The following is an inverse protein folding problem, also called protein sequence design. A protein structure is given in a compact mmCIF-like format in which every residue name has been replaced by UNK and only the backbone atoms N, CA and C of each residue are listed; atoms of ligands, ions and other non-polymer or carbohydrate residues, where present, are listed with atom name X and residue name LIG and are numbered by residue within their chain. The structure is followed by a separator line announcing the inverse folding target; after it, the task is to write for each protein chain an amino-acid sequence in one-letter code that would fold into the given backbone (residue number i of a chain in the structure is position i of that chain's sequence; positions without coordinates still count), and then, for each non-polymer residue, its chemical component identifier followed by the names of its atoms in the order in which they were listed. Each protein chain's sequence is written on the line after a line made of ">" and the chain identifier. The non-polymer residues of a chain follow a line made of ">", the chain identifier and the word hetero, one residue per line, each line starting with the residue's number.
data_IF_910910731917
#
_entry.id   IF_910910731917
#
_cell.length_a   1.000
_cell.length_b   1.000
_cell.length_c   1.000
_cell.angle_alpha   90.00
_cell.angle_beta   90.00
_cell.angle_gamma   90.00
#
_symmetry.space_group_name_H-M   'P 1'
#
loop_
_entity.id
_entity.type
_entity.pdbx_description
1 polymer ?
#
# COMPACT_ATOMS: atom_id res chain seq x y z
N UNK A 1 14.59 17.54 -2.11
CA UNK A 1 12.79 16.91 -1.56
C UNK A 1 12.69 15.99 -2.53
N UNK A 2 13.11 14.91 -2.59
CA UNK A 2 13.02 13.50 -3.64
C UNK A 2 11.13 13.80 -3.70
N UNK A 3 11.00 13.80 -4.62
CA UNK A 3 9.40 13.97 -4.35
C UNK A 3 8.78 12.98 -5.64
N UNK A 4 8.41 11.59 -4.71
CA UNK A 4 8.51 10.44 -5.43
C UNK A 4 6.54 10.16 -6.14
N UNK A 5 6.39 10.50 -7.01
CA UNK A 5 5.35 10.75 -7.40
C UNK A 5 4.70 8.87 -7.47
N UNK A 6 3.13 8.79 -6.97
CA UNK A 6 2.42 7.40 -6.42
C UNK A 6 1.57 7.33 -7.67
N UNK A 7 1.97 6.80 -9.27
CA UNK A 7 1.30 6.84 -10.21
C UNK A 7 0.14 6.07 -10.18
N UNK A 8 -0.80 6.27 -10.85
CA UNK A 8 -2.06 5.19 -10.93
C UNK A 8 -2.09 4.05 -11.05
N UNK A 9 -0.89 3.31 -11.67
CA UNK A 9 -0.59 2.05 -12.05
C UNK A 9 0.11 1.17 -11.03
N UNK A 10 0.75 2.34 -9.57
CA UNK A 10 1.46 1.45 -8.63
C UNK A 10 -0.45 1.46 -7.70
N UNK A 11 -1.15 2.25 -7.44
CA UNK A 11 -2.33 2.08 -6.78
C UNK A 11 -2.97 1.00 -7.24
N UNK A 12 -3.20 0.79 -8.92
CA UNK A 12 -3.40 -0.71 -9.60
C UNK A 12 -3.21 -1.69 -9.03
N UNK A 13 -1.26 -1.95 -9.10
CA UNK A 13 -0.55 -2.62 -8.54
C UNK A 13 -0.98 -3.14 -7.29
N UNK A 14 -1.09 -2.06 -6.17
CA UNK A 14 -1.10 -2.62 -5.22
C UNK A 14 -2.65 -3.23 -4.43
N UNK A 15 -3.33 -2.60 -5.78
CA UNK A 15 -4.88 -3.23 -5.14
C UNK A 15 -4.97 -4.43 -5.95
N UNK A 16 -4.46 -4.68 -7.07
CA UNK A 16 -4.05 -6.13 -7.39
C UNK A 16 -3.44 -7.32 -6.57
N UNK A 17 -2.77 -6.97 -5.83
CA UNK A 17 -1.49 -7.38 -4.99
C UNK A 17 -2.49 -7.94 -3.59
N UNK A 18 -3.41 -7.02 -3.19
CA UNK A 18 -4.15 -6.90 -2.25
C UNK A 18 -5.19 -8.09 -2.21
N UNK A 19 -5.86 -8.02 -3.66
CA UNK A 19 -6.59 -8.81 -3.93
C UNK A 19 -6.42 -10.35 -3.50
N UNK A 20 -5.06 -10.53 -4.20
CA UNK A 20 -4.30 -11.88 -4.13
C UNK A 20 -4.40 -12.00 -3.23
N UNK A 21 -3.52 -11.28 -2.43
CA UNK A 21 -2.92 -11.73 -0.58
C UNK A 21 -4.18 -12.30 0.15
N UNK A 22 -5.61 -11.32 0.16
CA UNK A 22 -7.19 -11.39 0.91
C UNK A 22 -7.21 -12.87 0.38
N UNK A 23 -7.22 -12.91 -0.88
CA UNK A 23 -7.57 -14.43 -1.11
C UNK A 23 -6.71 -15.70 -0.50
N UNK A 24 -5.92 -15.54 -0.45
CA UNK A 24 -4.67 -16.57 -0.25
C UNK A 24 -4.85 -16.82 1.29
N UNK A 25 -5.60 -15.74 1.90
CA UNK A 25 -6.26 -15.58 3.53
C UNK A 25 -7.74 -15.88 3.71
N UNK A 26 -7.94 -16.51 3.01
CA UNK A 26 -9.55 -16.78 2.81
C UNK A 26 -10.86 -15.87 2.76
N UNK A 27 -10.25 -14.54 2.80
CA UNK A 27 -10.99 -13.32 2.48
C UNK A 27 -11.39 -12.99 0.70
N UNK A 28 -12.49 -12.93 0.47
CA UNK A 28 -13.14 -12.34 -1.10
C UNK A 28 -13.46 -10.93 -0.88
N UNK A 29 -12.24 -10.14 -1.48
CA UNK A 29 -12.96 -8.87 -1.85
C UNK A 29 -12.87 -8.73 -3.41
N UNK A 30 -14.13 -7.75 -3.96
CA UNK A 30 -14.05 -7.43 -5.34
C UNK A 30 -13.15 -6.42 -5.40
N UNK A 31 -12.52 -5.93 -6.64
CA UNK A 31 -11.32 -5.40 -7.40
C UNK A 31 -11.35 -3.79 -6.97
N UNK A 32 -13.23 -3.21 -6.69
CA UNK A 32 -13.28 -2.08 -6.41
C UNK A 32 -13.01 -1.69 -5.27
N UNK A 33 -13.17 -2.66 -4.16
CA UNK A 33 -13.26 -3.11 -2.30
C UNK A 33 -11.99 -2.77 -2.71
N UNK A 34 -10.65 -3.36 -3.46
CA UNK A 34 -9.42 -3.59 -3.41
C UNK A 34 -8.47 -2.17 -3.70
N UNK A 35 -9.42 -1.63 -4.84
CA UNK A 35 -8.75 -0.01 -4.98
C UNK A 35 -9.21 1.08 -3.96
N UNK A 36 -10.10 1.07 -3.33
CA UNK A 36 -10.69 1.78 -2.55
C UNK A 36 -9.73 1.76 -1.22
N UNK A 37 -8.94 0.43 -0.64
CA UNK A 37 -7.93 0.08 0.66
C UNK A 37 -6.84 0.33 0.04
N UNK A 38 -6.84 0.43 -1.64
CA UNK A 38 -5.20 0.96 -1.89
C UNK A 38 -4.93 2.25 -1.65
N UNK A 39 -5.97 2.60 -2.16
CA UNK A 39 -5.79 4.35 -2.68
C UNK A 39 -5.35 4.84 -0.62
N UNK A 40 -6.40 4.08 0.34
CA UNK A 40 -6.34 4.50 1.58
C UNK A 40 -4.76 3.89 2.58
N UNK A 41 -4.39 3.13 1.74
CA UNK A 41 -3.34 2.64 2.49
C UNK A 41 -1.77 3.69 2.16
N UNK A 42 -2.28 4.45 0.54
CA UNK A 42 -0.82 5.38 0.34
C UNK A 42 -1.71 7.22 0.90
N UNK A 43 -2.38 7.09 1.42
CA UNK A 43 -2.56 8.22 2.38
C UNK A 43 -3.91 9.17 1.90
N UNK A 44 -4.75 8.46 0.67
CA UNK A 44 -6.27 9.18 0.09
C UNK A 44 -7.52 8.97 0.85
N UNK A 45 -8.30 9.51 0.65
CA UNK A 45 -9.29 9.28 1.90
C UNK A 45 -10.30 7.89 0.70
N UNK A 46 -10.22 8.21 -0.69
CA UNK A 46 -10.80 7.21 -1.25
C UNK A 46 -9.87 7.03 -3.02
N UNK A 47 -10.38 6.09 -3.71
CA UNK A 47 -10.21 5.78 -5.57
C UNK A 47 -10.24 7.68 -5.84
N UNK A 48 -11.94 8.42 -5.83
CA UNK A 48 -11.83 9.34 -6.79
C UNK A 48 -10.95 10.59 -5.89
N UNK A 49 -10.87 10.57 -4.70
CA UNK A 49 -10.05 11.43 -3.89
C UNK A 49 -8.43 11.41 -4.75
N UNK A 50 -8.04 9.96 -4.93
CA UNK A 50 -6.84 9.59 -5.45
C UNK A 50 -6.88 10.44 -7.04
N UNK A 51 -7.89 9.89 -7.65
CA UNK A 51 -8.06 10.31 -9.14
C UNK A 51 -8.30 11.78 -9.22
N UNK A 52 -9.19 12.60 -8.57
CA UNK A 52 -8.62 13.97 -8.37
C UNK A 52 -7.90 14.83 -8.01
N UNK A 53 -6.48 14.15 -7.58
CA UNK A 53 -5.21 14.57 -6.81
C UNK A 53 -4.65 15.59 -8.00
N UNK A 54 -4.16 16.56 -7.73
CA UNK A 54 -3.11 17.54 -8.42
C UNK A 54 -2.05 16.62 -8.64
N UNK A 55 -1.69 16.05 -9.99
CA UNK A 55 -0.50 15.39 -10.06
C UNK A 55 0.52 16.26 -10.17
N UNK A 56 0.95 17.05 -10.16
CA UNK A 56 1.83 18.24 -9.20
C UNK A 56 2.32 18.42 -8.35
N UNK A 57 1.54 17.73 -7.35
CA UNK A 57 1.81 18.31 -6.24
C UNK A 57 2.45 17.16 -5.33
N UNK A 58 3.47 17.63 -4.37
CA UNK A 58 4.35 16.06 -3.75
C UNK A 58 3.14 15.49 -3.12
N UNK A 59 3.70 14.19 -3.40
CA UNK A 59 3.23 12.87 -2.48
C UNK A 59 3.99 12.39 -1.81
N UNK A 60 3.29 11.74 -0.92
CA UNK A 60 4.27 10.94 0.16
C UNK A 60 5.70 10.07 -0.14
N UNK A 61 6.73 10.26 0.51
CA UNK A 61 7.52 9.48 -0.01
C UNK A 61 8.20 7.85 0.13
N UNK A 62 8.34 7.31 -0.64
CA UNK A 62 8.72 5.63 -0.27
C UNK A 62 8.91 5.38 0.99
N UNK A 63 9.00 4.18 1.83
CA UNK A 63 9.33 3.80 3.15
C UNK A 63 11.16 4.28 3.23
N UNK A 64 11.59 3.79 2.35
CA UNK A 64 13.00 4.16 2.11
C UNK A 64 13.73 5.51 2.57
N UNK A 65 12.47 6.40 2.45
CA UNK A 65 13.22 7.92 2.58
C UNK A 65 12.23 8.43 3.42
N UNK A 66 11.80 7.68 4.35
CA UNK A 66 11.51 8.19 5.69
C UNK A 66 12.20 8.49 7.04
N UNK A 67 12.63 8.95 7.87
CA UNK A 67 13.12 8.46 9.11
C UNK A 67 11.87 7.13 9.99
N UNK A 68 12.76 6.61 11.07
CA UNK A 68 11.95 6.26 11.82
C UNK A 68 10.71 6.23 12.47
N UNK A 69 11.04 7.26 12.90
CA UNK A 69 9.33 8.01 13.51
C UNK A 69 8.69 8.29 12.00
N UNK A 70 8.88 8.95 10.89
CA UNK A 70 7.23 8.41 10.09
C UNK A 70 7.10 7.76 9.53
N UNK A 71 7.94 6.75 9.44
CA UNK A 71 7.96 5.32 9.21
C UNK A 71 6.81 4.36 10.20
N UNK A 72 7.00 5.02 11.55
CA UNK A 72 6.09 4.25 12.38
C UNK A 72 4.70 4.49 12.36
N UNK A 73 4.90 6.28 12.02
CA UNK A 73 3.64 6.87 11.97
C UNK A 73 2.75 6.32 10.98
N UNK A 74 3.22 5.86 9.92
CA UNK A 74 2.37 5.36 8.35
C UNK A 74 1.90 4.09 8.93
N UNK A 75 3.06 3.16 9.59
CA UNK A 75 2.59 1.97 9.84
C UNK A 75 0.83 1.86 10.46
N UNK A 76 1.32 2.70 11.89
CA UNK A 76 0.45 2.83 12.61
C UNK A 76 -0.88 3.16 11.25
N UNK A 77 -0.58 4.43 10.77
CA UNK A 77 -1.80 4.44 10.13
C UNK A 77 -2.44 3.73 9.53
N UNK A 78 -1.67 2.86 8.05
CA UNK A 78 -1.63 1.55 7.35
C UNK A 78 -2.80 0.59 8.12
N UNK A 79 -2.36 0.14 9.41
CA UNK A 79 -2.70 -0.55 10.63
C UNK A 79 -4.19 -0.06 10.71
N UNK A 80 -4.59 1.09 10.90
CA UNK A 80 -5.95 1.56 11.58
C UNK A 80 -7.24 1.63 10.16
N UNK A 81 -6.43 2.23 9.03
CA UNK A 81 -6.93 1.57 7.56
C UNK A 81 -7.32 0.62 7.35
N UNK A 82 -6.91 -0.92 7.32
CA UNK A 82 -7.20 -2.29 7.52
C UNK A 82 -8.47 -2.44 8.47
N UNK A 83 -7.87 -1.72 9.74
CA UNK A 83 -9.25 -2.17 10.91
C UNK A 83 -10.32 -1.49 10.30
N UNK A 84 -10.20 -0.27 10.03
CA UNK A 84 -11.53 -0.13 9.45
C UNK A 84 -12.68 -0.86 8.57
N UNK A 85 -11.42 -1.54 7.35
CA UNK A 85 -12.02 -2.26 6.92
C UNK A 85 -12.07 -3.44 6.83
N UNK A 86 -12.42 -3.90 8.12
CA UNK A 86 -12.74 -5.02 8.68
C UNK A 86 -11.89 -6.36 8.60
N UNK A 87 -10.25 -6.10 8.44
CA UNK A 87 -9.05 -7.02 8.24
C UNK A 87 -8.37 -6.34 9.21
N UNK A 88 -8.55 -6.70 10.27
CA UNK A 88 -7.77 -5.64 11.68
C UNK A 88 -6.75 -7.16 11.99
N UNK A 89 -7.66 -8.04 12.04
CA UNK A 89 -6.90 -9.36 12.38
C UNK A 89 -6.22 -9.91 11.44
N UNK A 90 -6.05 -9.72 10.61
CA UNK A 90 -4.77 -10.32 9.30
C UNK A 90 -4.14 -8.93 9.02
N UNK A 91 -3.94 -7.73 9.55
CA UNK A 91 -3.66 -6.42 9.27
C UNK A 91 -1.99 -6.64 8.94
N UNK A 92 -1.43 -7.30 10.18
CA UNK A 92 0.10 -6.93 9.74
C UNK A 92 0.78 -7.98 8.69
N UNK A 93 0.05 -9.50 8.47
CA UNK A 93 0.09 -10.05 7.56
C UNK A 93 0.13 -9.48 6.30
N UNK A 94 -0.57 -8.70 5.99
CA UNK A 94 -1.51 -8.05 5.12
C UNK A 94 -0.62 -6.74 4.27
N UNK A 95 -0.12 -6.22 5.23
CA UNK A 95 0.92 -4.91 5.09
C UNK A 95 2.19 -5.37 4.52
N UNK A 96 2.85 -6.74 5.20
CA UNK A 96 4.01 -7.34 5.02
C UNK A 96 4.02 -8.07 3.87
N UNK A 97 2.93 -8.24 2.99
CA UNK A 97 2.75 -9.33 2.02
C UNK A 97 2.03 -8.03 0.93
N UNK A 98 1.91 -6.81 1.42
CA UNK A 98 1.59 -6.40 -0.17
C UNK A 98 2.12 -4.80 0.24
N UNK A 99 2.80 -4.43 0.91
CA UNK A 99 3.95 -3.28 0.56
C UNK A 99 3.42 -2.30 0.10
N UNK A 100 2.25 -1.27 0.78
CA UNK A 100 1.58 -0.50 -0.39
C UNK A 100 2.80 0.58 -0.75
N UNK A 101 3.43 0.92 -0.05
CA UNK A 101 5.04 2.13 0.36
C UNK A 101 6.29 1.92 0.36
N UNK A 102 6.29 0.53 0.29
CA UNK A 102 7.55 0.13 0.17
C UNK A 102 8.27 0.22 -1.27
N UNK A 103 9.78 0.62 -1.41
CA UNK A 103 10.36 0.85 -2.73
C UNK A 103 10.38 -0.41 -3.07
N UNK A 104 9.50 -1.36 -3.82
CA UNK A 104 9.58 -2.08 -5.29
C UNK A 104 11.29 -2.37 -5.52
N UNK A 105 12.28 -2.42 -5.28
CA UNK A 105 13.13 -2.86 -6.08
C UNK A 105 12.83 -4.16 -6.27
N UNK A 106 12.92 -5.07 -7.39
CA UNK A 106 13.11 -6.34 -7.66
C UNK A 106 13.62 -6.83 -6.94
N UNK A 107 13.40 -7.63 -6.13
CA UNK A 107 14.00 -8.35 -5.09
C UNK A 107 15.35 -9.58 -5.92
N UNK A 108 16.57 -9.11 -6.17
CA UNK A 108 17.59 -9.69 -7.39
C UNK A 108 17.00 -10.86 -6.88
N UNK A 109 17.00 -11.89 -8.24
CA UNK A 109 16.74 -13.41 -7.79
C UNK A 109 17.94 -14.10 -7.61
N UNK A 110 18.45 -14.13 -6.50
CA UNK A 110 19.75 -15.05 -5.56
C UNK A 110 19.76 -14.40 -4.25
N UNK A 111 19.13 -15.40 -3.40
CA UNK A 111 19.67 -16.18 -2.83
C UNK A 111 18.63 -17.50 -2.68
N UNK A 112 18.89 -18.27 -3.58
CA UNK A 112 18.34 -19.72 -3.20
C UNK A 112 18.96 -20.80 -3.70
N UNK A 113 20.40 -20.96 -3.05
CA UNK A 113 21.40 -21.45 -3.32
C UNK A 113 21.98 -21.54 -2.19
N UNK A 114 22.82 -22.55 -1.02
CA UNK A 114 23.03 -22.35 -0.16
C UNK A 114 23.13 -23.10 0.56
#
# INVERSE_FOLDING_TARGET
>A
MNIIMMPEHRVKRTAKRLRKVLRDLGVELWYKQCLEIAARLCGFDDWDHFRARDVNAPLSPFDDYLSEEDFAIRDTFQMGVLETAGLGSIAREVLDRVNPTGSWAPVPAEEADG
#
